data_IF_115511312636
#
_entry.id   IF_115511312636
#
_cell.length_a   1.000
_cell.length_b   1.000
_cell.length_c   1.000
_cell.angle_alpha   90.00
_cell.angle_beta   90.00
_cell.angle_gamma   90.00
#
_symmetry.space_group_name_H-M   'P 1'
#
loop_
_entity.id
_entity.type
_entity.pdbx_description
1 polymer ?
#
# COMPACT_ATOMS: atom_id res chain seq x y z
N UNK A 1 4.39 21.46 2.15
CA UNK A 1 2.88 20.17 2.23
C UNK A 1 1.79 21.14 1.87
N UNK A 2 1.11 20.41 0.38
CA UNK A 2 0.16 20.74 0.48
C UNK A 2 -0.89 19.61 0.76
N UNK A 3 -2.65 20.56 0.23
CA UNK A 3 -3.52 19.93 0.31
C UNK A 3 -3.90 19.10 2.07
N UNK A 4 -3.15 19.94 2.92
CA UNK A 4 -3.52 19.42 3.90
C UNK A 4 -3.17 18.01 4.68
N UNK A 5 -2.53 17.53 3.62
CA UNK A 5 -2.16 15.55 4.18
C UNK A 5 -1.08 15.06 4.36
N UNK A 6 -0.88 14.11 5.33
CA UNK A 6 0.35 13.62 5.69
C UNK A 6 1.19 13.54 4.75
N UNK A 7 2.19 14.11 4.64
CA UNK A 7 3.67 13.62 3.91
C UNK A 7 4.15 12.14 4.40
N UNK A 8 5.27 11.60 3.64
CA UNK A 8 6.15 10.28 4.33
C UNK A 8 6.19 10.11 5.43
N UNK A 9 6.88 11.61 5.94
CA UNK A 9 7.49 11.53 7.64
C UNK A 9 9.19 11.34 7.48
N UNK A 10 9.42 11.06 6.53
CA UNK A 10 11.04 11.64 6.38
C UNK A 10 11.46 11.92 5.04
N UNK A 11 12.99 11.99 5.02
CA UNK A 11 13.28 12.86 3.96
C UNK A 11 14.68 11.75 3.91
N UNK A 12 14.84 10.50 4.13
CA UNK A 12 15.63 9.85 4.37
C UNK A 12 15.30 8.32 3.59
N UNK A 13 15.79 7.70 2.98
CA UNK A 13 15.45 6.47 2.16
C UNK A 13 15.35 5.39 2.91
N UNK A 14 14.18 4.96 3.11
CA UNK A 14 13.58 3.55 4.24
C UNK A 14 14.59 2.55 4.02
N UNK A 15 14.59 1.99 4.98
CA UNK A 15 15.63 0.54 4.68
C UNK A 15 14.42 -0.51 3.84
N UNK A 16 15.23 -1.47 2.97
CA UNK A 16 14.31 -2.31 2.30
C UNK A 16 13.04 -2.98 2.81
N UNK A 17 12.64 -3.19 2.08
CA UNK A 17 11.02 -3.84 2.30
C UNK A 17 10.32 -2.91 3.47
N UNK A 18 10.56 -1.42 4.06
CA UNK A 18 10.16 -0.43 5.06
C UNK A 18 8.93 0.12 3.90
N UNK A 19 7.75 -0.83 4.63
CA UNK A 19 6.66 0.14 4.11
C UNK A 19 5.82 0.90 4.69
N UNK A 20 5.95 2.49 4.36
CA UNK A 20 5.29 4.04 4.63
C UNK A 20 3.77 3.74 3.43
N UNK A 21 2.95 3.39 4.05
CA UNK A 21 1.18 3.57 3.66
C UNK A 21 0.37 4.26 4.62
N UNK A 22 1.03 4.68 5.49
CA UNK A 22 0.16 5.21 6.44
C UNK A 22 -0.44 6.77 5.79
N UNK A 23 0.16 7.11 4.86
CA UNK A 23 -0.46 8.60 3.89
C UNK A 23 -1.62 8.33 3.07
N UNK A 24 -1.78 9.47 2.16
CA UNK A 24 -2.30 9.80 1.11
C UNK A 24 -1.04 9.58 -0.18
N UNK A 25 0.45 10.01 0.66
CA UNK A 25 1.24 9.05 -0.27
C UNK A 25 1.87 7.99 0.17
N UNK A 26 2.30 7.31 -0.51
CA UNK A 26 2.62 5.96 0.06
C UNK A 26 4.47 5.20 -0.48
N UNK A 27 4.85 4.66 0.14
CA UNK A 27 6.46 4.16 -0.76
C UNK A 27 6.98 3.02 0.25
N UNK A 28 7.34 2.01 -0.66
CA UNK A 28 8.04 1.00 -0.59
C UNK A 28 9.01 0.19 -1.38
N UNK A 29 10.54 0.14 -1.22
CA UNK A 29 11.24 -0.28 -1.91
C UNK A 29 10.91 -1.89 -1.50
N UNK A 30 11.15 -3.27 -2.28
CA UNK A 30 10.85 -4.29 -2.07
C UNK A 30 12.75 -4.94 -2.55
N UNK A 31 12.74 -5.88 -2.07
CA UNK A 31 14.33 -6.08 -2.30
C UNK A 31 14.45 -7.54 -3.83
N UNK A 32 13.52 -7.60 -4.13
CA UNK A 32 13.75 -8.30 -5.82
C UNK A 32 13.80 -7.03 -6.84
N UNK A 33 14.27 -7.61 -7.73
CA UNK A 33 14.86 -6.84 -9.27
C UNK A 33 13.83 -6.12 -9.80
N UNK A 34 13.70 -5.77 -11.40
CA UNK A 34 13.02 -5.14 -11.93
C UNK A 34 11.51 -5.72 -12.20
N UNK A 35 10.64 -6.22 -11.50
CA UNK A 35 9.38 -6.40 -11.06
C UNK A 35 8.62 -5.81 -10.49
N UNK A 36 7.13 -5.51 -10.64
CA UNK A 36 6.66 -5.35 -10.06
C UNK A 36 5.50 -6.55 -8.23
N UNK A 37 5.88 -7.82 -8.93
CA UNK A 37 5.32 -8.43 -7.90
C UNK A 37 5.14 -8.07 -6.50
N UNK A 38 6.17 -8.77 -5.67
CA UNK A 38 6.66 -8.47 -4.33
C UNK A 38 6.00 -7.36 -3.86
N UNK A 39 6.02 -6.14 -4.77
CA UNK A 39 4.92 -4.80 -3.62
C UNK A 39 3.69 -4.74 -3.84
N UNK A 40 3.08 -5.71 -4.70
CA UNK A 40 1.49 -5.69 -5.07
C UNK A 40 0.31 -6.51 -3.48
N UNK A 41 0.76 -7.00 -2.98
CA UNK A 41 0.49 -7.29 -1.59
C UNK A 41 0.44 -5.59 -0.43
N UNK A 42 1.32 -5.18 -0.36
CA UNK A 42 1.75 -3.73 -0.01
C UNK A 42 0.45 -2.75 -0.41
N UNK A 43 0.72 -2.73 -2.11
CA UNK A 43 -0.19 -1.78 -2.95
C UNK A 43 -1.62 -2.19 -2.40
N UNK A 44 -2.17 -3.15 -2.54
CA UNK A 44 -3.48 -3.73 -2.44
C UNK A 44 -3.66 -3.42 -0.78
N UNK A 45 -3.26 -3.56 0.47
CA UNK A 45 -3.60 -3.07 1.53
C UNK A 45 -3.41 -1.44 1.71
N UNK A 46 -2.51 -0.93 0.88
CA UNK A 46 -2.98 0.66 0.77
C UNK A 46 -4.37 1.01 0.08
N UNK A 47 -4.45 0.63 -1.07
CA UNK A 47 -5.45 0.97 -2.02
C UNK A 47 -6.63 0.32 -1.44
N UNK A 48 -6.95 -0.62 -0.46
CA UNK A 48 -7.90 -0.92 -0.01
C UNK A 48 -8.64 0.45 1.45
N UNK A 49 -7.78 1.09 1.65
CA UNK A 49 -8.50 2.56 1.91
C UNK A 49 -9.29 3.52 1.03
N UNK A 50 -9.43 3.38 -0.33
CA UNK A 50 -9.74 4.06 -1.32
C UNK A 50 -11.10 2.99 -1.90
N UNK A 51 -10.11 1.77 -2.51
CA UNK A 51 -11.05 0.71 -3.61
C UNK A 51 -11.90 0.15 -3.04
N UNK A 52 -13.17 0.17 -2.77
CA UNK A 52 -13.81 -0.99 -1.99
C UNK A 52 -14.27 -2.12 -2.41
N UNK A 53 -14.14 -3.10 -2.08
CA UNK A 53 -15.15 -4.06 -3.26
C UNK A 53 -16.45 -4.41 -2.94
N UNK A 54 -17.07 -5.25 -3.65
CA UNK A 54 -18.62 -5.17 -2.77
C UNK A 54 -17.98 -6.68 -2.03
N UNK A 55 -18.92 -7.02 -0.84
CA UNK A 55 -18.68 -8.35 -0.12
C UNK A 55 -18.87 -9.28 -1.01
N UNK A 56 -17.84 -10.84 -0.97
CA UNK A 56 -18.37 -11.64 -1.95
C UNK A 56 -19.66 -12.24 -1.61
N UNK A 57 -20.35 -12.84 -2.61
CA UNK A 57 -21.26 -13.65 -2.78
C UNK A 57 -21.68 -14.44 -1.07
N UNK A 58 -22.43 -14.54 -0.64
CA UNK A 58 -22.86 -15.61 0.46
C UNK A 58 -22.38 -16.64 -0.17
N UNK A 59 -21.24 -17.72 0.27
CA UNK A 59 -21.24 -19.08 -0.13
C UNK A 59 -22.34 -19.98 -0.01
N UNK A 60 -23.48 -20.74 -0.64
CA UNK A 60 -24.13 -21.63 0.30
C UNK A 60 -23.91 -22.56 1.16
N UNK A 61 -24.29 -22.25 2.42
CA UNK A 61 -23.91 -23.16 3.33
C UNK A 61 -24.07 -24.81 2.90
N UNK A 62 -23.50 -25.90 2.28
CA UNK A 62 -23.98 -27.17 2.10
C UNK A 62 -25.00 -27.66 2.63
#
# INVERSE_FOLDING_TARGET
RLLGKKDLGTTEFPPVETALIDGELAWRQHGGGHTTGPNWPTFLKWADRYIKSPPPPKQPVP
#
